data_IF_839061087321
#
_entry.id   IF_839061087321
#
_cell.length_a   1.000
_cell.length_b   1.000
_cell.length_c   1.000
_cell.angle_alpha   90.00
_cell.angle_beta   90.00
_cell.angle_gamma   90.00
#
_symmetry.space_group_name_H-M   'P 1'
#
loop_
_entity.id
_entity.type
_entity.pdbx_description
1 polymer ?
#
# COMPACT_ATOMS: atom_id res chain seq x y z
N UNK A 1 9.20 15.06 -0.83
CA UNK A 1 9.23 15.82 0.01
C UNK A 1 7.68 15.24 0.72
N UNK A 2 8.17 14.27 2.34
CA UNK A 2 7.24 13.12 2.82
C UNK A 2 6.40 14.40 3.37
N UNK A 3 6.89 15.60 4.04
CA UNK A 3 5.92 16.73 5.20
C UNK A 3 7.18 18.01 5.26
N UNK A 4 6.26 18.43 6.55
CA UNK A 4 7.28 19.66 7.37
C UNK A 4 7.55 19.57 8.64
N UNK A 5 8.55 19.55 9.42
CA UNK A 5 8.53 19.51 10.42
C UNK A 5 8.92 20.84 10.95
N UNK A 6 8.08 21.37 11.71
CA UNK A 6 8.14 22.86 12.23
C UNK A 6 8.33 22.86 13.94
N UNK A 7 9.31 23.33 14.36
CA UNK A 7 9.08 23.63 16.01
C UNK A 7 9.00 25.45 16.13
N UNK A 8 8.08 25.55 17.11
CA UNK A 8 7.62 26.92 17.63
C UNK A 8 8.02 26.90 19.08
N UNK A 9 8.52 28.56 19.34
CA UNK A 9 8.36 28.54 20.67
C UNK A 9 7.58 30.09 20.73
N UNK A 10 6.47 30.54 21.98
CA UNK A 10 6.06 31.54 21.83
C UNK A 10 6.99 32.44 22.08
N UNK A 11 8.37 32.43 23.15
CA UNK A 11 9.32 33.15 23.18
C UNK A 11 9.94 33.94 22.20
N UNK A 12 9.96 35.23 21.38
CA UNK A 12 10.33 35.79 20.33
C UNK A 12 11.74 35.85 20.81
N UNK A 13 12.52 35.70 21.61
CA UNK A 13 14.16 35.60 22.01
C UNK A 13 14.75 34.57 22.13
N UNK A 14 13.75 34.10 21.66
CA UNK A 14 14.16 31.78 21.63
C UNK A 14 15.30 31.50 20.93
N UNK A 15 14.93 32.10 19.26
CA UNK A 15 15.69 31.56 18.06
C UNK A 15 16.30 33.02 17.78
N UNK A 16 17.70 32.86 17.70
CA UNK A 16 18.92 33.63 17.39
C UNK A 16 19.03 33.34 16.04
N UNK A 17 19.54 34.37 15.19
CA UNK A 17 20.08 33.94 14.18
C UNK A 17 21.54 33.51 14.55
N UNK A 18 22.15 32.36 13.63
CA UNK A 18 23.22 31.89 14.21
C UNK A 18 23.31 30.44 15.17
N UNK A 19 22.09 30.37 16.22
CA UNK A 19 21.91 29.51 16.63
C UNK A 19 21.72 27.88 15.98
N UNK A 20 22.67 27.01 16.13
CA UNK A 20 22.92 25.60 15.39
C UNK A 20 21.54 24.94 15.29
N UNK A 21 21.05 24.99 14.14
CA UNK A 21 19.81 24.24 13.63
C UNK A 21 20.39 22.48 13.42
N UNK A 22 21.64 22.73 13.13
CA UNK A 22 22.31 20.62 13.27
C UNK A 22 21.68 20.22 13.23
N UNK A 23 21.25 20.04 14.90
CA UNK A 23 20.49 18.86 15.74
C UNK A 23 18.97 18.47 14.69
N UNK A 24 18.21 19.57 14.59
CA UNK A 24 16.97 19.63 14.05
C UNK A 24 17.12 18.75 12.64
N UNK A 25 17.94 19.34 11.44
CA UNK A 25 18.73 19.25 10.08
C UNK A 25 18.89 17.52 9.85
N UNK A 26 19.82 17.17 11.15
CA UNK A 26 19.87 15.81 11.36
C UNK A 26 18.73 15.07 11.76
N UNK A 27 18.06 15.06 12.57
CA UNK A 27 16.91 14.52 12.92
C UNK A 27 16.31 14.49 12.03
N UNK A 28 15.48 15.16 11.37
CA UNK A 28 14.71 15.58 10.43
C UNK A 28 15.12 15.02 8.75
N UNK A 29 16.26 14.70 8.76
CA UNK A 29 16.86 13.66 7.51
C UNK A 29 16.68 12.27 8.03
N UNK A 30 16.81 11.40 9.59
CA UNK A 30 16.38 10.71 9.87
C UNK A 30 15.22 9.95 9.91
N UNK A 31 14.11 11.35 10.25
CA UNK A 31 12.70 10.96 10.00
C UNK A 31 12.20 10.44 8.90
N UNK A 32 13.11 11.70 7.37
CA UNK A 32 12.43 11.45 6.74
C UNK A 32 12.83 10.04 6.13
N UNK A 33 14.21 9.83 6.01
CA UNK A 33 14.53 8.50 6.24
C UNK A 33 14.07 7.01 6.63
N UNK A 34 13.51 7.30 7.70
CA UNK A 34 12.75 6.27 8.60
C UNK A 34 11.16 6.13 7.76
N UNK A 35 10.81 7.11 7.80
CA UNK A 35 9.44 7.39 6.59
C UNK A 35 9.92 7.06 5.22
N UNK A 36 10.69 7.28 4.49
CA UNK A 36 10.98 6.16 3.39
C UNK A 36 10.98 5.41 3.23
N UNK A 37 11.91 4.72 4.07
CA UNK A 37 11.91 3.10 4.54
C UNK A 37 10.61 2.51 4.91
N UNK A 38 10.05 3.02 5.38
CA UNK A 38 8.17 2.27 6.22
C UNK A 38 7.61 2.09 4.26
N UNK A 39 7.40 3.67 3.98
CA UNK A 39 6.38 3.79 3.42
C UNK A 39 7.02 2.94 1.91
N UNK A 40 8.39 2.87 1.44
CA UNK A 40 8.53 1.85 0.08
C UNK A 40 8.42 0.34 0.57
N UNK A 41 8.92 -0.04 2.03
CA UNK A 41 8.30 -1.49 2.18
C UNK A 41 6.53 -1.77 2.04
N UNK A 42 6.12 -0.76 2.70
CA UNK A 42 4.10 -1.04 2.36
C UNK A 42 4.13 -0.58 0.76
N UNK A 43 4.78 -0.28 0.18
CA UNK A 43 3.95 0.11 -1.68
C UNK A 43 4.79 -1.23 -2.09
N UNK A 44 6.03 -2.32 -1.94
CA UNK A 44 6.70 -3.61 -2.27
C UNK A 44 5.65 -4.44 -1.50
N UNK A 45 4.96 -4.12 -0.24
CA UNK A 45 3.78 -5.10 -0.07
C UNK A 45 2.79 -5.37 -0.85
N UNK A 46 2.26 -4.10 -0.78
CA UNK A 46 1.18 -3.63 -1.52
C UNK A 46 1.28 -4.58 -3.38
N UNK A 47 2.35 -3.88 -4.07
CA UNK A 47 3.05 -4.49 -5.06
C UNK A 47 2.54 -6.33 -5.43
N UNK A 48 3.17 -6.50 -4.06
CA UNK A 48 3.44 -8.42 -4.05
C UNK A 48 1.93 -8.77 -3.79
N UNK A 49 0.65 -7.89 -3.04
CA UNK A 49 -0.66 -8.50 -3.03
C UNK A 49 -1.59 -8.39 -3.85
N UNK A 50 -1.51 -7.26 -5.17
CA UNK A 50 -2.42 -6.65 -6.01
C UNK A 50 -1.86 -7.09 -7.33
N UNK A 51 -2.62 -7.48 -8.39
CA UNK A 51 -2.56 -7.64 -9.65
C UNK A 51 -2.62 -6.15 -10.64
N UNK A 52 -1.45 -6.28 -10.80
CA UNK A 52 -1.47 -4.29 -11.43
C UNK A 52 -1.81 -3.97 -12.99
N UNK A 53 -2.76 -5.24 -13.40
CA UNK A 53 -3.73 -4.76 -14.31
C UNK A 53 -5.10 -4.56 -14.15
N UNK A 54 -5.44 -5.59 -13.13
CA UNK A 54 -7.29 -5.20 -12.58
C UNK A 54 -7.08 -4.32 -10.89
N UNK A 55 -5.83 -3.72 -10.33
CA UNK A 55 -5.95 -3.75 -9.31
C UNK A 55 -6.48 -4.58 -7.89
N UNK A 56 -6.77 -5.40 -7.99
CA UNK A 56 -7.34 -6.54 -7.16
C UNK A 56 -6.00 -7.15 -6.59
N UNK A 57 -6.57 -7.60 -5.39
CA UNK A 57 -5.88 -8.32 -4.70
C UNK A 57 -5.45 -10.02 -5.34
N UNK A 58 -4.41 -10.44 -5.74
CA UNK A 58 -3.78 -11.23 -6.22
C UNK A 58 -4.11 -12.52 -5.36
N UNK A 59 -3.86 -14.12 -6.33
CA UNK A 59 -4.21 -15.12 -5.71
C UNK A 59 -3.30 -15.21 -4.32
N UNK A 60 -2.23 -14.97 -4.00
CA UNK A 60 -1.30 -15.14 -2.74
C UNK A 60 -2.12 -14.65 -1.78
N UNK A 61 -2.63 -13.09 -2.07
CA UNK A 61 -3.73 -12.31 -0.88
C UNK A 61 -4.57 -12.79 -0.51
N UNK A 62 -5.33 -13.43 -1.58
CA UNK A 62 -6.44 -14.58 -1.35
C UNK A 62 -6.33 -15.90 -0.30
N UNK A 63 -5.16 -16.50 -0.51
CA UNK A 63 -4.79 -18.10 0.00
C UNK A 63 -4.45 -17.11 1.25
N UNK A 64 -3.86 -16.07 1.71
CA UNK A 64 -3.29 -15.50 3.55
C UNK A 64 -5.37 -15.40 3.82
N UNK A 65 -5.75 -14.92 3.41
CA UNK A 65 -6.62 -14.10 3.92
C UNK A 65 -8.09 -15.33 3.73
N UNK A 66 -7.55 -16.25 3.17
CA UNK A 66 -8.64 -17.63 3.25
C UNK A 66 -8.77 -17.79 4.52
N UNK A 67 -7.44 -18.30 4.76
CA UNK A 67 -6.81 -19.10 5.86
C UNK A 67 -7.22 -18.05 7.19
N UNK A 68 -6.75 -16.80 7.52
CA UNK A 68 -7.75 -15.93 8.27
C UNK A 68 -8.97 -16.17 8.61
N UNK A 69 -9.89 -16.32 7.93
CA UNK A 69 -11.06 -15.94 7.96
C UNK A 69 -11.61 -17.40 8.20
N UNK A 70 -11.01 -18.85 7.98
CA UNK A 70 -11.07 -20.04 8.38
C UNK A 70 -11.16 -20.42 9.34
N UNK A 71 -9.84 -19.29 10.04
CA UNK A 71 -9.42 -19.56 11.46
C UNK A 71 -10.22 -19.01 12.55
N UNK A 72 -10.74 -17.47 11.60
CA UNK A 72 -11.80 -16.58 12.72
C UNK A 72 -12.75 -17.45 12.52
N UNK A 73 -13.52 -18.09 11.66
CA UNK A 73 -14.80 -18.70 11.78
C UNK A 73 -15.18 -19.77 12.76
N UNK A 74 -13.50 -20.49 12.56
CA UNK A 74 -13.66 -21.76 13.71
C UNK A 74 -13.99 -21.15 14.78
N UNK A 75 -13.15 -20.29 15.21
CA UNK A 75 -13.31 -19.65 16.48
C UNK A 75 -14.54 -19.41 17.00
N UNK A 76 -15.15 -18.59 16.39
CA UNK A 76 -16.47 -17.46 16.50
C UNK A 76 -17.56 -18.08 16.08
N UNK A 77 -17.50 -19.19 15.20
CA UNK A 77 -18.88 -20.56 14.83
C UNK A 77 -19.83 -18.99 13.63
N UNK A 78 -19.13 -17.65 13.25
CA UNK A 78 -19.91 -17.42 12.04
C UNK A 78 -19.74 -18.07 10.80
N UNK A 79 -20.50 -18.33 9.98
CA UNK A 79 -20.37 -18.38 8.67
C UNK A 79 -19.81 -18.11 7.67
N UNK A 80 -18.49 -18.84 6.76
CA UNK A 80 -17.55 -18.31 5.94
C UNK A 80 -18.41 -18.70 4.34
N UNK A 81 -18.81 -17.41 3.28
CA UNK A 81 -19.02 -18.36 1.87
C UNK A 81 -17.45 -17.84 1.26
N UNK A 82 -17.23 -18.49 -0.14
CA UNK A 82 -16.77 -17.79 -0.97
C UNK A 82 -17.32 -17.89 -2.23
N UNK A 83 -17.03 -17.25 -3.24
CA UNK A 83 -17.56 -17.05 -4.53
C UNK A 83 -16.88 -17.23 -5.48
N UNK A 84 -16.40 -18.29 -6.57
CA UNK A 84 -15.63 -18.27 -7.92
C UNK A 84 -16.58 -17.64 -8.67
N UNK A 85 -15.84 -16.54 -9.34
CA UNK A 85 -16.42 -15.74 -10.77
C UNK A 85 -15.15 -16.08 -11.86
N UNK A 86 -15.68 -16.11 -13.28
CA UNK A 86 -14.78 -16.56 -14.26
C UNK A 86 -15.87 -15.08 -15.47
N UNK A 87 -14.94 -14.91 -16.54
CA UNK A 87 -14.84 -13.64 -17.59
C UNK A 87 -15.32 -14.86 -18.26
N UNK A 88 -16.80 -14.78 -18.54
CA UNK A 88 -17.25 -15.75 -19.91
C UNK A 88 -16.59 -15.67 -21.31
N UNK A 89 -16.11 -16.06 -22.06
CA UNK A 89 -15.83 -15.94 -23.78
C UNK A 89 -14.79 -14.66 -23.41
N UNK A 90 -13.72 -14.24 -22.77
CA UNK A 90 -12.61 -13.79 -22.71
C UNK A 90 -11.36 -14.18 -23.80
N UNK A 91 -11.40 -14.70 -24.19
CA UNK A 91 -10.42 -15.61 -25.33
C UNK A 91 -11.15 -14.87 -26.70
N UNK A 92 -12.52 -14.75 -26.86
CA UNK A 92 -12.99 -14.91 -28.25
C UNK A 92 -12.60 -12.72 -28.24
N UNK A 93 -12.86 -12.36 -26.90
CA UNK A 93 -12.03 -10.78 -27.02
C UNK A 93 -10.77 -10.57 -27.34
N UNK A 94 -10.00 -11.65 -26.65
CA UNK A 94 -8.44 -11.48 -27.18
C UNK A 94 -8.05 -12.07 -28.64
N UNK A 95 -8.75 -13.05 -29.03
CA UNK A 95 -8.63 -13.73 -30.01
C UNK A 95 -9.34 -12.47 -31.53
N UNK A 96 -9.81 -11.75 -31.52
CA UNK A 96 -10.61 -11.17 -32.11
C UNK A 96 -10.10 -8.98 -32.54
N UNK A 97 -9.98 -8.94 -31.30
CA UNK A 97 -9.47 -7.47 -30.81
C UNK A 97 -8.05 -7.58 -30.09
N UNK A 98 -7.24 -8.05 -30.24
CA UNK A 98 -5.89 -8.78 -29.28
C UNK A 98 -5.84 -8.17 -27.86
N UNK A 99 -4.73 -8.64 -27.28
CA UNK A 99 -4.59 -8.55 -26.33
C UNK A 99 -4.97 -7.51 -25.11
N UNK A 100 -4.47 -6.10 -25.99
CA UNK A 100 -4.79 -5.30 -25.58
C UNK A 100 -6.54 -4.33 -24.90
N UNK A 101 -7.23 -5.14 -25.99
CA UNK A 101 -8.77 -5.02 -25.50
C UNK A 101 -9.09 -5.64 -24.52
N UNK A 102 -8.64 -7.01 -23.92
CA UNK A 102 -8.59 -7.78 -23.16
C UNK A 102 -8.50 -7.32 -21.73
N UNK A 103 -7.02 -6.20 -21.86
CA UNK A 103 -6.69 -5.85 -21.05
C UNK A 103 -7.83 -4.61 -20.61
N UNK A 104 -8.24 -3.77 -21.33
CA UNK A 104 -9.45 -2.70 -21.39
C UNK A 104 -10.39 -3.27 -20.63
N UNK A 105 -10.76 -4.76 -20.68
CA UNK A 105 -11.90 -5.24 -20.09
C UNK A 105 -11.91 -5.42 -18.83
N UNK A 106 -10.92 -5.80 -18.25
CA UNK A 106 -9.87 -6.08 -16.89
C UNK A 106 -9.97 -4.48 -16.13
#
# INVERSE_FOLDING_TARGET
>A
MLGLLAIGCHDAAHYEPGQGTDFLERFAAIVTLCLENVLNRERLKWLGLTDPLTGLYNRRYFEQRLQEEAQRTRRHGDPLACLMLDADHFKRINDTWGHQAGDVVL
#
